data_IF_777540272451
#
_entry.id   IF_777540272451
#
_cell.length_a   1.000
_cell.length_b   1.000
_cell.length_c   1.000
_cell.angle_alpha   90.00
_cell.angle_beta   90.00
_cell.angle_gamma   90.00
#
_symmetry.space_group_name_H-M   'P 1'
#
loop_
_entity.id
_entity.type
_entity.pdbx_description
1 polymer ?
#
# COMPACT_ATOMS: atom_id res chain seq x y z
N UNK A 1 -8.32 -14.49 12.43
CA UNK A 1 -9.48 -13.62 13.02
C UNK A 1 -9.72 -12.53 11.99
N UNK A 2 -11.17 -12.07 12.08
CA UNK A 2 -11.38 -10.84 10.70
C UNK A 2 -10.79 -9.61 11.34
N UNK A 3 -10.19 -9.10 10.47
CA UNK A 3 -10.00 -7.60 11.45
C UNK A 3 -10.77 -6.98 10.78
N UNK A 4 -10.39 -5.36 12.13
CA UNK A 4 -11.64 -4.81 12.30
C UNK A 4 -12.06 -3.89 11.09
N UNK A 5 -12.81 -3.24 11.06
CA UNK A 5 -13.40 -2.62 9.35
C UNK A 5 -12.35 -0.93 9.82
N UNK A 6 -11.97 -0.39 10.65
CA UNK A 6 -10.89 0.43 10.85
C UNK A 6 -9.84 0.31 11.62
N UNK A 7 -8.57 0.33 10.86
CA UNK A 7 -7.48 0.21 11.08
C UNK A 7 -7.53 0.62 12.81
N UNK A 8 -6.77 -0.87 13.57
CA UNK A 8 -6.28 -0.42 15.08
C UNK A 8 -5.61 0.37 15.06
N UNK A 9 -5.57 1.18 16.38
CA UNK A 9 -4.37 2.42 16.73
C UNK A 9 -3.36 1.44 17.12
N UNK A 10 -2.66 1.87 17.37
CA UNK A 10 -1.03 1.30 17.33
C UNK A 10 0.06 2.29 16.86
N UNK A 11 1.01 1.24 16.14
CA UNK A 11 2.22 1.63 15.47
C UNK A 11 2.42 1.47 14.05
N UNK A 12 2.07 1.78 13.61
CA UNK A 12 2.39 1.19 11.82
C UNK A 12 3.74 1.39 11.23
N UNK A 13 4.31 0.62 10.79
CA UNK A 13 5.48 1.36 10.23
C UNK A 13 5.41 1.62 8.76
N UNK A 14 5.91 2.70 7.98
CA UNK A 14 5.89 2.50 6.50
C UNK A 14 7.55 2.26 6.09
N UNK A 15 6.95 1.39 5.73
CA UNK A 15 8.09 0.49 4.65
C UNK A 15 8.83 1.67 3.71
N UNK A 16 10.17 1.28 3.52
CA UNK A 16 10.99 1.42 2.21
C UNK A 16 10.89 0.73 1.34
N UNK A 17 11.79 0.87 -0.08
CA UNK A 17 11.71 -0.11 -1.29
C UNK A 17 13.12 -0.08 -1.30
N UNK A 18 13.44 -1.78 -1.47
CA UNK A 18 14.79 -1.84 -1.77
C UNK A 18 14.93 -2.22 -3.24
N UNK A 19 15.96 -1.54 -3.48
CA UNK A 19 16.55 -2.00 -4.93
C UNK A 19 18.03 -2.46 -5.32
N UNK A 20 18.34 -3.22 -6.32
CA UNK A 20 19.54 -3.40 -6.81
C UNK A 20 19.95 -2.56 -7.45
N UNK A 21 21.03 -2.13 -7.00
CA UNK A 21 21.71 -0.87 -7.25
C UNK A 21 22.67 -1.23 -8.90
N UNK A 22 22.84 -2.50 -9.81
CA UNK A 22 22.97 -2.61 -10.63
C UNK A 22 22.49 -2.64 -11.61
N UNK A 23 21.22 -3.34 -11.72
CA UNK A 23 19.94 -3.17 -12.37
C UNK A 23 18.55 -2.77 -12.44
N UNK A 24 18.99 -1.70 -11.14
CA UNK A 24 17.57 -0.63 -11.08
C UNK A 24 16.31 -1.54 -11.24
N UNK A 25 16.74 -2.70 -10.19
CA UNK A 25 14.77 -3.70 -9.99
C UNK A 25 14.83 -3.38 -8.73
N UNK A 26 13.49 -4.28 -8.45
CA UNK A 26 13.14 -4.14 -6.65
C UNK A 26 13.84 -5.28 -6.62
N UNK A 27 14.82 -5.42 -5.09
CA UNK A 27 15.23 -6.25 -4.70
C UNK A 27 14.37 -7.30 -3.96
N UNK A 28 13.65 -8.11 -3.77
CA UNK A 28 12.04 -8.26 -3.69
C UNK A 28 13.06 -9.58 -2.28
N UNK A 29 14.37 -10.07 -2.71
CA UNK A 29 14.29 -10.98 -1.74
C UNK A 29 15.14 -10.25 -0.51
N UNK A 30 15.83 -9.13 -0.51
CA UNK A 30 15.81 -8.63 0.82
C UNK A 30 14.91 -7.46 1.00
N UNK A 31 13.93 -7.26 0.24
CA UNK A 31 12.25 -6.67 0.73
C UNK A 31 11.74 -7.54 1.66
N UNK A 32 11.62 -8.93 1.14
CA UNK A 32 10.92 -9.81 1.92
C UNK A 32 11.14 -10.07 3.63
N UNK A 33 12.53 -10.47 3.46
CA UNK A 33 13.22 -10.37 5.09
C UNK A 33 13.13 -8.75 5.63
N UNK A 34 13.11 -7.79 5.39
CA UNK A 34 12.58 -6.67 5.78
C UNK A 34 11.44 -6.73 6.22
N UNK A 35 10.11 -7.22 5.60
CA UNK A 35 8.94 -7.13 5.70
C UNK A 35 8.72 -8.07 7.12
N UNK A 36 9.69 -9.09 6.53
CA UNK A 36 9.20 -10.33 7.46
C UNK A 36 9.74 -10.02 9.71
N UNK A 37 10.69 -9.07 9.10
CA UNK A 37 11.69 -8.50 10.68
C UNK A 37 10.39 -7.25 10.93
N UNK A 38 9.92 -6.57 10.31
CA UNK A 38 9.20 -5.77 10.96
C UNK A 38 8.16 -6.20 11.32
N UNK A 39 7.09 -7.44 10.83
CA UNK A 39 6.11 -8.09 11.34
C UNK A 39 6.25 -8.62 12.51
N UNK A 40 7.53 -8.88 12.79
CA UNK A 40 7.29 -9.39 14.43
C UNK A 40 8.60 -8.41 15.34
N UNK A 41 8.26 -6.87 15.35
CA UNK A 41 9.10 -6.27 16.18
C UNK A 41 7.57 -5.82 17.07
N UNK A 42 6.50 -6.14 17.40
CA UNK A 42 5.39 -5.65 17.84
C UNK A 42 4.91 -4.41 17.33
N UNK A 43 4.70 -3.99 16.02
CA UNK A 43 3.96 -3.20 15.19
C UNK A 43 2.94 -3.67 15.16
N UNK A 44 2.16 -2.79 14.93
CA UNK A 44 0.68 -3.12 14.42
C UNK A 44 0.04 -3.52 12.74
N UNK A 45 1.34 -2.97 12.37
CA UNK A 45 0.81 -3.35 10.81
C UNK A 45 2.12 -2.59 9.56
N UNK A 46 2.18 -2.78 8.84
CA UNK A 46 3.21 -2.03 8.12
C UNK A 46 1.59 -1.24 6.75
N UNK A 47 2.58 -0.26 6.66
CA UNK A 47 2.11 0.80 5.66
C UNK A 47 3.28 0.56 4.20
N UNK A 48 2.95 -0.16 3.13
CA UNK A 48 3.65 -0.05 2.40
C UNK A 48 3.40 0.28 1.02
N UNK A 49 3.64 1.36 0.07
CA UNK A 49 4.02 2.34 -1.12
C UNK A 49 3.34 3.31 -0.38
N UNK A 50 4.16 4.07 0.54
CA UNK A 50 4.18 5.39 1.24
C UNK A 50 4.82 6.27 0.66
N UNK A 51 4.64 7.55 0.29
CA UNK A 51 6.14 8.41 0.18
C UNK A 51 7.30 8.18 0.47
N UNK A 52 7.85 7.56 1.52
CA UNK A 52 8.76 6.95 1.56
C UNK A 52 9.23 6.16 1.04
N UNK A 53 8.65 5.40 0.47
CA UNK A 53 8.58 3.72 -0.62
C UNK A 53 9.24 4.16 -2.13
N UNK A 54 9.56 5.64 -2.10
CA UNK A 54 9.61 5.99 -3.48
C UNK A 54 8.07 5.76 -4.85
N UNK A 55 7.22 5.67 -3.99
CA UNK A 55 5.94 5.17 -4.53
C UNK A 55 5.64 5.44 -6.14
N UNK A 56 6.29 7.34 -6.18
CA UNK A 56 6.07 7.51 -7.81
C UNK A 56 6.82 7.25 -8.46
N UNK A 57 8.09 6.72 -8.32
CA UNK A 57 9.13 5.75 -8.81
C UNK A 57 8.42 4.70 -9.55
N UNK A 58 7.50 4.18 -9.04
CA UNK A 58 7.63 2.88 -8.99
C UNK A 58 6.43 2.16 -10.44
N UNK A 59 6.83 1.50 -10.99
CA UNK A 59 5.38 0.66 -12.22
C UNK A 59 4.28 0.45 -11.29
N UNK A 60 3.21 0.34 -12.04
CA UNK A 60 1.88 -0.53 -11.82
C UNK A 60 2.55 -1.81 -11.31
N UNK A 61 3.08 -2.50 -11.86
CA UNK A 61 3.48 -3.88 -11.39
C UNK A 61 4.41 -4.04 -10.23
N UNK A 62 5.38 -2.76 -10.44
CA UNK A 62 6.43 -3.14 -8.60
C UNK A 62 5.87 -3.22 -7.78
N UNK A 63 4.59 -1.65 -7.83
CA UNK A 63 3.86 -1.59 -6.33
C UNK A 63 2.77 -2.85 -6.24
N UNK A 64 2.49 -3.88 -7.11
CA UNK A 64 1.94 -5.14 -6.67
C UNK A 64 2.90 -5.83 -6.52
N UNK A 65 4.04 -6.23 -7.04
CA UNK A 65 4.97 -6.71 -6.85
C UNK A 65 5.44 -6.61 -5.07
N UNK A 66 5.53 -5.03 -4.54
CA UNK A 66 5.64 -5.50 -3.63
C UNK A 66 4.48 -5.91 -1.96
N UNK A 67 3.33 -5.22 -3.10
CA UNK A 67 2.05 -5.68 -2.03
C UNK A 67 2.29 -7.59 -1.64
N UNK A 68 2.48 -8.12 -2.86
CA UNK A 68 2.21 -9.38 -3.06
C UNK A 68 3.52 -9.78 -1.86
N UNK A 69 4.56 -9.25 -1.73
CA UNK A 69 6.10 -9.81 -1.11
C UNK A 69 5.51 -9.48 0.41
N UNK A 70 4.97 -8.55 0.50
CA UNK A 70 4.26 -8.02 2.04
C UNK A 70 3.73 -9.00 2.38
N UNK A 71 2.49 -9.36 1.84
CA UNK A 71 1.43 -10.31 2.16
C UNK A 71 2.40 -12.06 2.49
N UNK A 72 3.19 -12.15 1.49
CA UNK A 72 3.67 -13.23 1.73
C UNK A 72 4.30 -13.26 2.61
N UNK A 73 5.56 -12.19 3.20
CA UNK A 73 6.61 -12.40 4.17
C UNK A 73 6.08 -12.12 5.65
N UNK A 74 4.83 -11.07 5.45
CA UNK A 74 4.40 -11.24 7.18
C UNK A 74 3.20 -12.04 7.30
N UNK A 75 2.69 -13.15 6.37
CA UNK A 75 1.92 -14.35 6.46
C UNK A 75 0.25 -13.57 6.29
N UNK A 76 -0.81 -14.28 6.32
CA UNK A 76 -2.02 -14.21 5.95
C UNK A 76 -3.26 -12.97 6.85
N UNK A 77 -2.80 -12.88 8.11
CA UNK A 77 -3.08 -12.51 9.58
C UNK A 77 -2.64 -10.82 9.70
N UNK A 78 -1.33 -10.60 9.37
CA UNK A 78 -0.48 -9.51 9.43
C UNK A 78 -1.31 -8.12 8.90
N UNK A 79 -1.83 -7.06 9.43
CA UNK A 79 -2.28 -5.99 8.72
C UNK A 79 -1.13 -5.51 8.18
N UNK A 80 -1.13 -4.89 6.65
CA UNK A 80 -1.01 -4.61 5.82
C UNK A 80 -1.84 -3.31 5.66
N UNK A 81 -1.56 -2.38 4.98
CA UNK A 81 -2.15 -0.77 4.65
C UNK A 81 -1.04 -0.44 3.63
N UNK A 82 -1.94 -0.52 2.03
CA UNK A 82 -1.02 0.01 1.34
C UNK A 82 -1.62 1.55 0.40
N UNK A 83 -0.51 1.77 0.23
CA UNK A 83 -0.36 3.65 -0.59
C UNK A 83 -1.19 3.38 -1.69
N UNK A 84 -2.97 4.34 -2.28
CA UNK A 84 -3.07 3.49 -3.43
C UNK A 84 -3.41 5.08 -3.91
N UNK A 85 -2.79 5.95 -3.26
CA UNK A 85 -2.64 7.71 -4.03
C UNK A 85 -2.87 7.36 -5.55
N UNK A 86 -3.08 8.45 -6.39
CA UNK A 86 -2.80 8.57 -7.91
C UNK A 86 -3.63 9.56 -8.28
N UNK A 87 -2.89 9.85 -9.75
CA UNK A 87 -3.36 11.33 -10.43
C UNK A 87 -4.96 11.49 -10.84
N UNK A 88 -5.63 10.23 -10.75
CA UNK A 88 -6.97 10.60 -11.55
C UNK A 88 -7.64 9.16 -10.73
N UNK A 89 -9.15 9.54 -10.84
CA UNK A 89 -9.89 8.91 -9.67
C UNK A 89 -9.94 7.09 -10.27
N UNK A 90 -9.91 7.11 -11.74
CA UNK A 90 -9.52 6.28 -12.51
C UNK A 90 -8.29 4.89 -12.58
N UNK A 91 -7.17 6.11 -12.05
CA UNK A 91 -5.74 5.31 -11.48
C UNK A 91 -5.79 4.65 -9.73
N UNK A 92 -6.39 5.26 -9.11
CA UNK A 92 -7.13 5.22 -7.86
C UNK A 92 -7.67 3.81 -7.68
N UNK A 93 -8.93 3.99 -8.32
CA UNK A 93 -9.68 2.54 -8.31
C UNK A 93 -8.80 1.36 -8.97
N UNK A 94 -7.80 1.28 -10.02
CA UNK A 94 -6.94 0.86 -10.50
C UNK A 94 -6.21 0.00 -9.14
N UNK A 95 -5.26 0.72 -8.55
CA UNK A 95 -4.50 0.77 -7.51
C UNK A 95 -4.91 0.08 -5.98
N UNK A 96 -6.15 0.40 -5.76
CA UNK A 96 -7.35 -0.20 -4.92
C UNK A 96 -7.65 -1.30 -4.92
N UNK A 97 -8.12 -2.07 -6.36
CA UNK A 97 -8.50 -3.45 -6.99
C UNK A 97 -6.73 -3.97 -6.89
N UNK A 98 -5.77 -3.68 -7.40
CA UNK A 98 -4.30 -3.95 -7.37
C UNK A 98 -4.07 -4.51 -5.37
N UNK A 99 -4.51 -4.05 -4.72
CA UNK A 99 -3.69 -3.89 -3.49
C UNK A 99 -4.89 -5.05 -2.96
N UNK A 100 -6.02 -5.00 -2.86
CA UNK A 100 -6.95 -5.81 -2.40
C UNK A 100 -6.62 -7.22 -3.27
N UNK A 101 -6.54 -7.80 -4.07
CA UNK A 101 -5.88 -8.63 -4.90
C UNK A 101 -4.77 -9.58 -4.04
N UNK A 102 -3.73 -8.32 -3.88
CA UNK A 102 -2.73 -8.70 -2.90
C UNK A 102 -2.41 -8.86 -2.13
N UNK A 103 -4.08 -9.02 -1.66
CA UNK A 103 -4.54 -8.67 0.36
C UNK A 103 -4.03 -7.97 1.43
N UNK A 104 -4.01 -6.83 0.80
CA UNK A 104 -3.85 -5.44 1.46
C UNK A 104 -5.10 -5.23 2.54
N UNK A 105 -5.06 -5.35 3.56
CA UNK A 105 -6.43 -5.06 4.19
C UNK A 105 -6.47 -3.49 4.21
N UNK A 106 -5.77 -2.37 4.38
CA UNK A 106 -6.47 -1.12 4.39
C UNK A 106 -5.52 -0.44 3.34
N UNK A 107 -6.37 0.48 2.45
CA UNK A 107 -5.94 1.43 1.86
C UNK A 107 -5.64 2.59 2.54
N UNK A 108 -4.54 3.46 1.90
CA UNK A 108 -4.35 4.97 2.07
C UNK A 108 -4.10 5.55 1.14
N UNK A 109 -4.88 6.73 1.02
CA UNK A 109 -5.00 7.36 -0.38
C UNK A 109 -4.82 8.70 0.14
N UNK A 110 -4.20 9.41 -0.35
CA UNK A 110 -3.74 11.08 -0.44
C UNK A 110 -4.51 11.29 -0.81
N UNK A 111 -5.06 13.11 -0.77
CA UNK A 111 -5.84 14.04 -1.75
C UNK A 111 -4.63 13.92 -2.93
N UNK A 112 -5.16 14.38 -3.96
CA UNK A 112 -4.45 14.89 -5.30
C UNK A 112 -3.61 16.04 -4.97
N UNK A 113 -2.11 15.95 -5.19
CA UNK A 113 -1.26 16.54 -4.84
C UNK A 113 -1.26 18.49 -5.25
N UNK A 114 -1.94 18.73 -6.62
CA UNK A 114 -2.11 19.85 -7.26
C UNK A 114 -3.56 19.81 -7.86
N UNK A 115 -3.85 21.37 -7.51
CA UNK A 115 -5.19 21.69 -7.75
C UNK A 115 -5.58 21.76 -9.63
N UNK A 116 -4.74 21.66 -10.15
CA UNK A 116 -4.98 21.11 -11.73
C UNK A 116 -5.43 19.95 -11.85
N UNK A 117 -5.33 18.41 -11.01
CA UNK A 117 -5.45 17.13 -10.92
C UNK A 117 -7.05 17.37 -10.52
N UNK A 118 -7.72 18.42 -9.52
CA UNK A 118 -8.90 18.05 -8.89
C UNK A 118 -10.32 17.82 -10.02
N UNK A 119 -10.25 18.31 -10.96
CA UNK A 119 -11.55 18.23 -12.28
C UNK A 119 -11.67 16.83 -12.21
N UNK A 120 -10.01 16.21 -12.76
CA UNK A 120 -10.25 14.71 -12.92
C UNK A 120 -10.66 13.72 -11.66
N UNK A 121 -10.68 14.37 -10.46
CA UNK A 121 -10.44 13.81 -9.14
C UNK A 121 -12.12 13.42 -8.52
N UNK A 122 -12.57 12.62 -9.09
CA UNK A 122 -14.00 12.85 -8.43
C UNK A 122 -14.08 11.73 -7.06
N UNK A 123 -13.88 12.54 -5.59
CA UNK A 123 -14.18 11.76 -4.51
C UNK A 123 -15.54 10.67 -4.88
N UNK A 124 -16.73 11.43 -5.18
CA UNK A 124 -17.95 10.77 -5.46
C UNK A 124 -17.92 9.88 -5.87
N UNK A 125 -17.50 9.44 -6.85
CA UNK A 125 -17.51 8.23 -7.99
C UNK A 125 -16.10 7.24 -6.83
N UNK A 126 -15.19 7.09 -6.50
CA UNK A 126 -15.14 6.32 -5.29
C UNK A 126 -16.39 6.05 -4.82
N UNK A 127 -16.40 4.59 -4.33
CA UNK A 127 -17.25 3.76 -3.74
C UNK A 127 -16.95 4.80 -3.00
N UNK A 128 -18.77 5.09 -1.92
CA UNK A 128 -19.12 4.93 -0.79
C UNK A 128 -18.96 4.10 -0.15
N UNK A 129 -17.46 4.04 0.89
CA UNK A 129 -16.60 3.20 1.25
C UNK A 129 -17.42 2.76 3.02
N UNK A 130 -18.87 2.64 2.65
CA UNK A 130 -19.45 2.69 4.50
C UNK A 130 -19.31 1.39 4.36
N UNK A 131 -18.55 0.19 3.72
CA UNK A 131 -18.38 -1.28 4.50
C UNK A 131 -16.89 -1.51 3.63
N UNK A 132 -15.78 -1.04 3.48
CA UNK A 132 -14.65 -1.63 3.22
C UNK A 132 -13.54 -0.65 4.10
N UNK A 133 -12.87 -0.90 5.19
CA UNK A 133 -11.24 -0.93 5.42
C UNK A 133 -10.46 -0.02 4.81
N UNK A 134 -10.82 1.26 4.85
CA UNK A 134 -9.47 2.19 4.17
C UNK A 134 -9.76 3.56 4.71
N UNK A 135 -8.88 3.83 5.66
CA UNK A 135 -8.52 4.84 6.11
C UNK A 135 -6.78 5.44 5.89
#
# INVERSE_FOLDING_TARGET
MNLPKVPPGGVWAPAVTFFDHATDSLDTDSQATYYAYLSKSGLTGLVVLGTNSETFLLTREERKTLLKTARKACGPSYPIMAGVSGHSTKQVLEFIADAADAGANYALLLPPASPAWQPSFNLNSLPRLEDSRIF
#
